data_IF_608947231339
#
_entry.id   IF_608947231339
#
_cell.length_a   1.000
_cell.length_b   1.000
_cell.length_c   1.000
_cell.angle_alpha   90.00
_cell.angle_beta   90.00
_cell.angle_gamma   90.00
#
_symmetry.space_group_name_H-M   'P 1'
#
loop_
_entity.id
_entity.type
_entity.pdbx_description
1 polymer ?
#
# COMPACT_ATOMS: atom_id res chain seq x y z
N UNK A 1 15.92 12.39 -22.47
CA UNK A 1 15.21 11.49 -21.64
C UNK A 1 15.19 12.03 -20.19
N UNK A 2 13.76 12.55 -19.82
CA UNK A 2 13.71 13.18 -18.58
C UNK A 2 13.86 12.32 -17.54
N UNK A 3 14.71 13.02 -16.52
CA UNK A 3 15.02 12.41 -15.28
C UNK A 3 14.00 12.43 -14.40
N UNK A 4 13.19 10.94 -13.38
CA UNK A 4 12.79 10.81 -12.94
C UNK A 4 12.66 11.33 -11.97
N UNK A 5 12.12 12.66 -10.84
CA UNK A 5 11.91 12.77 -10.32
C UNK A 5 11.61 11.89 -8.80
N UNK A 6 12.87 11.74 -7.85
CA UNK A 6 12.69 10.64 -7.17
C UNK A 6 12.14 11.65 -5.89
N UNK A 7 10.72 10.52 -5.62
CA UNK A 7 9.97 11.17 -4.45
C UNK A 7 10.76 10.84 -3.19
N UNK A 8 10.94 11.69 -2.35
CA UNK A 8 11.96 11.99 -1.27
C UNK A 8 10.58 11.72 -0.62
N UNK A 9 10.24 10.72 0.32
CA UNK A 9 9.01 10.76 1.08
C UNK A 9 10.28 10.95 3.00
N UNK A 10 9.49 12.31 3.43
CA UNK A 10 9.88 13.24 4.76
C UNK A 10 8.66 12.43 5.24
N UNK A 11 9.44 11.03 6.80
CA UNK A 11 8.93 10.43 7.32
C UNK A 11 7.99 12.01 8.28
N UNK A 12 6.70 12.12 8.86
CA UNK A 12 6.43 12.88 9.80
C UNK A 12 7.25 12.92 11.14
N UNK A 13 7.10 14.08 11.73
CA UNK A 13 7.85 14.12 12.70
C UNK A 13 7.28 14.17 13.81
N UNK A 14 6.57 12.95 14.63
CA UNK A 14 5.89 12.49 16.07
C UNK A 14 5.77 12.72 16.79
N UNK A 15 7.19 13.78 17.55
CA UNK A 15 6.65 14.41 18.11
C UNK A 15 6.35 16.04 18.51
N UNK A 16 5.48 16.34 17.12
CA UNK A 16 4.35 17.36 16.50
C UNK A 16 3.47 16.69 16.78
N UNK A 17 3.08 15.54 16.58
CA UNK A 17 1.62 14.67 16.87
C UNK A 17 0.92 15.04 18.05
N UNK A 18 1.84 15.18 19.10
CA UNK A 18 1.57 15.01 20.38
C UNK A 18 0.89 16.17 20.93
N UNK A 19 0.11 17.08 20.14
CA UNK A 19 -0.63 18.36 20.28
C UNK A 19 -1.88 17.81 20.19
N UNK A 20 -2.91 18.64 19.94
CA UNK A 20 -4.09 18.54 19.75
C UNK A 20 -4.93 18.14 18.47
N UNK A 21 -3.98 19.06 17.54
CA UNK A 21 -4.04 18.64 16.24
C UNK A 21 -3.81 17.53 15.98
N UNK A 22 -2.57 17.13 16.29
CA UNK A 22 -1.90 15.69 16.35
C UNK A 22 -2.38 14.42 16.33
N UNK A 23 -3.37 14.42 17.59
CA UNK A 23 -3.90 13.64 18.19
C UNK A 23 -5.13 13.27 16.66
N UNK A 24 -5.99 14.83 16.74
CA UNK A 24 -6.90 14.29 15.94
C UNK A 24 -6.64 13.64 14.63
N UNK A 25 -5.64 13.78 14.34
CA UNK A 25 -5.07 13.58 12.63
C UNK A 25 -4.81 11.79 13.10
N UNK A 26 -4.59 11.63 13.96
CA UNK A 26 -3.72 10.09 14.83
C UNK A 26 -5.64 9.42 14.55
N UNK A 27 -6.22 9.87 15.29
CA UNK A 27 -7.78 9.18 15.27
C UNK A 27 -8.01 9.32 14.12
N UNK A 28 -7.89 10.32 13.39
CA UNK A 28 -8.90 10.05 12.16
C UNK A 28 -7.98 9.03 11.26
N UNK A 29 -6.59 8.46 11.19
CA UNK A 29 -5.78 7.82 10.42
C UNK A 29 -6.39 6.29 11.18
N UNK A 30 -6.72 5.82 12.64
CA UNK A 30 -6.98 4.86 13.15
C UNK A 30 -8.69 4.21 12.77
N UNK A 31 -9.75 5.77 12.69
CA UNK A 31 -10.85 5.27 12.43
C UNK A 31 -11.26 5.37 10.78
N UNK A 32 -9.97 5.50 9.92
CA UNK A 32 -10.18 5.27 8.56
C UNK A 32 -10.39 4.22 8.32
N UNK A 33 -11.50 3.38 7.36
CA UNK A 33 -11.68 2.15 7.07
C UNK A 33 -10.58 1.56 6.55
N UNK A 34 -10.48 0.22 6.75
CA UNK A 34 -9.26 -0.84 5.97
C UNK A 34 -9.82 -0.10 3.83
N UNK A 35 -8.84 -0.34 3.30
CA UNK A 35 -8.94 -0.25 1.74
C UNK A 35 -9.64 -1.54 1.67
N UNK A 36 -10.75 -1.86 0.89
CA UNK A 36 -10.83 -3.11 0.48
C UNK A 36 -9.97 -3.15 -0.96
N UNK A 37 -9.24 -4.46 -0.24
CA UNK A 37 -8.53 -4.76 -1.22
C UNK A 37 -8.84 -6.12 -2.16
N UNK A 38 -10.57 -6.68 -2.33
CA UNK A 38 -11.02 -8.03 -2.86
C UNK A 38 -10.68 -8.08 -4.15
N UNK A 39 -10.43 -6.77 -5.18
CA UNK A 39 -9.96 -6.76 -6.47
C UNK A 39 -9.10 -6.98 -6.57
N UNK A 40 -7.85 -6.33 -5.73
CA UNK A 40 -6.30 -6.28 -5.52
C UNK A 40 -5.43 -8.08 -5.49
N UNK A 41 -6.43 -8.43 -4.22
CA UNK A 41 -6.20 -10.43 -4.45
C UNK A 41 -6.64 -11.15 -5.17
N UNK A 42 -8.31 -11.06 -5.66
CA UNK A 42 -8.52 -11.23 -7.06
C UNK A 42 -7.63 -11.84 -8.16
N UNK A 43 -7.03 -10.71 -8.35
CA UNK A 43 -5.65 -10.43 -9.91
C UNK A 43 -4.89 -11.25 -9.36
N UNK A 44 -4.11 -10.89 -8.17
CA UNK A 44 -3.18 -11.08 -7.66
C UNK A 44 -3.09 -13.54 -7.38
N UNK A 45 -4.57 -13.71 -7.30
CA UNK A 45 -4.43 -15.25 -7.06
C UNK A 45 -4.94 -15.43 -8.63
N UNK A 46 -5.52 -14.95 -9.68
CA UNK A 46 -5.44 -15.06 -10.92
C UNK A 46 -3.94 -15.02 -11.55
N UNK A 47 -3.08 -14.31 -11.36
CA UNK A 47 -1.38 -14.23 -11.89
C UNK A 47 -0.45 -15.38 -11.24
N UNK A 48 -1.26 -16.30 -9.90
CA UNK A 48 -0.43 -17.10 -9.37
C UNK A 48 -0.88 -18.01 -10.32
N UNK A 49 -2.21 -18.33 -10.24
CA UNK A 49 -2.46 -19.60 -10.93
C UNK A 49 -1.97 -19.83 -12.36
N UNK A 50 -2.01 -18.80 -13.03
CA UNK A 50 -1.44 -18.64 -14.44
C UNK A 50 0.20 -19.09 -14.33
N UNK A 51 0.62 -18.65 -13.59
CA UNK A 51 2.34 -19.01 -13.26
C UNK A 51 2.62 -20.17 -13.31
N UNK A 52 1.46 -21.22 -12.18
CA UNK A 52 1.72 -22.40 -11.81
C UNK A 52 1.34 -23.15 -12.83
N UNK A 53 0.05 -22.99 -14.17
CA UNK A 53 -0.01 -23.31 -14.84
C UNK A 53 1.35 -23.81 -15.94
N UNK A 54 1.80 -22.65 -15.95
CA UNK A 54 2.73 -22.69 -17.21
C UNK A 54 3.98 -23.64 -16.65
N UNK A 55 4.09 -23.01 -15.52
CA UNK A 55 4.92 -24.24 -14.91
C UNK A 55 4.71 -25.67 -15.26
N UNK A 56 3.64 -26.24 -15.11
CA UNK A 56 2.84 -27.54 -15.47
C UNK A 56 3.12 -28.00 -16.41
N UNK A 57 2.91 -26.94 -17.43
CA UNK A 57 2.75 -26.95 -19.19
C UNK A 57 4.14 -27.07 -19.83
N UNK A 58 5.04 -26.83 -18.78
CA UNK A 58 6.56 -26.61 -19.20
C UNK A 58 7.37 -27.94 -18.80
N UNK A 59 6.55 -28.94 -18.39
CA UNK A 59 7.23 -30.60 -18.07
C UNK A 59 6.66 -31.67 -18.89
#
# INVERSE_FOLDING_TARGET
MARRKEIRYHKPYMGALSGRIGRSIIETILSTPKSDLTELHKRAEECRRAMLAEEENEK
#
